data_IF_173270712781
#
_entry.id   IF_173270712781
#
_cell.length_a   1.000
_cell.length_b   1.000
_cell.length_c   1.000
_cell.angle_alpha   90.00
_cell.angle_beta   90.00
_cell.angle_gamma   90.00
#
_symmetry.space_group_name_H-M   'P 1'
#
loop_
_entity.id
_entity.type
_entity.pdbx_description
1 polymer ?
#
# COMPACT_ATOMS: atom_id res chain seq x y z
N UNK A 1 5.97 -0.90 16.53
CA UNK A 1 6.22 -0.14 15.20
C UNK A 1 5.43 1.19 14.71
N UNK A 2 6.43 1.77 14.19
CA UNK A 2 5.31 2.91 13.43
C UNK A 2 4.59 2.66 12.28
N UNK A 3 3.56 2.88 11.79
CA UNK A 3 2.43 2.65 10.71
C UNK A 3 3.41 2.71 9.51
N UNK A 4 4.45 3.82 8.92
CA UNK A 4 4.78 3.84 8.09
C UNK A 4 5.49 1.90 7.88
N UNK A 5 6.43 1.69 8.73
CA UNK A 5 6.90 0.57 8.54
C UNK A 5 6.00 -0.20 8.66
N UNK A 6 4.65 -0.70 9.05
CA UNK A 6 3.48 -1.66 9.27
C UNK A 6 3.04 -1.87 7.69
N UNK A 7 3.09 -0.71 6.71
CA UNK A 7 2.73 -0.31 5.44
C UNK A 7 3.81 -1.24 4.58
N UNK A 8 4.65 -0.56 5.23
CA UNK A 8 5.89 -1.22 4.19
C UNK A 8 6.12 -2.98 4.25
N UNK A 9 6.24 -3.27 4.98
CA UNK A 9 6.06 -4.76 5.99
C UNK A 9 5.06 -5.60 4.87
N UNK A 10 3.80 -4.88 4.92
CA UNK A 10 2.40 -5.09 4.77
C UNK A 10 2.89 -5.51 3.00
N UNK A 11 3.11 -4.36 2.33
CA UNK A 11 3.25 -4.05 0.78
C UNK A 11 4.15 -5.29 0.52
N UNK A 12 5.16 -5.30 0.87
CA UNK A 12 6.79 -5.79 0.89
C UNK A 12 6.44 -7.37 0.82
N UNK A 13 5.63 -7.69 1.94
CA UNK A 13 5.00 -9.26 1.77
C UNK A 13 4.13 -9.84 0.72
N UNK A 14 3.28 -8.88 -0.21
CA UNK A 14 2.57 -8.75 -0.67
C UNK A 14 3.23 -8.80 -2.43
N UNK A 15 4.60 -8.79 -2.31
CA UNK A 15 4.93 -8.49 -3.71
C UNK A 15 5.12 -10.20 -4.32
N UNK A 16 4.48 -9.79 -5.67
CA UNK A 16 4.78 -9.14 -6.53
C UNK A 16 3.46 -8.24 -6.58
N UNK A 17 2.07 -8.73 -6.10
CA UNK A 17 0.58 -8.50 -6.00
C UNK A 17 0.46 -7.03 -5.78
N UNK A 18 0.07 -5.83 -6.58
CA UNK A 18 -0.59 -4.71 -5.84
C UNK A 18 -1.78 -4.65 -4.69
N UNK A 19 -1.65 -3.67 -4.39
CA UNK A 19 -2.69 -3.70 -3.48
C UNK A 19 -2.96 -2.26 -3.51
N UNK A 20 -4.45 -1.54 -2.91
CA UNK A 20 -5.02 -0.55 -2.98
C UNK A 20 -4.56 0.05 -1.34
N UNK A 21 -4.96 1.65 -1.20
CA UNK A 21 -4.77 2.03 0.33
C UNK A 21 -5.74 1.64 0.96
N UNK A 22 -7.16 1.41 0.74
CA UNK A 22 -8.72 0.97 1.82
C UNK A 22 -8.07 -0.46 1.93
N UNK A 23 -7.90 -1.16 1.08
CA UNK A 23 -7.66 -2.34 1.88
C UNK A 23 -6.05 -2.88 2.54
N UNK A 24 -5.21 -2.22 2.47
CA UNK A 24 -3.87 -1.60 3.21
C UNK A 24 -4.60 -1.37 4.79
N UNK A 25 -5.16 -0.25 4.54
CA UNK A 25 -6.26 0.06 6.20
C UNK A 25 -7.04 -0.58 6.41
N UNK A 26 -7.37 -1.43 5.78
CA UNK A 26 -8.27 -2.47 6.24
C UNK A 26 -7.69 -3.60 7.47
N UNK A 27 -6.51 -3.93 6.09
CA UNK A 27 -5.86 -4.97 6.83
C UNK A 27 -4.84 -4.60 7.80
N UNK A 28 -4.56 -3.41 8.17
CA UNK A 28 -3.49 -2.87 8.95
C UNK A 28 -4.45 -2.28 10.03
N UNK A 29 -5.83 -2.52 10.63
CA UNK A 29 -6.35 -1.97 11.46
C UNK A 29 -6.34 -0.49 11.64
N UNK A 30 -6.20 0.23 10.78
CA UNK A 30 -6.32 1.77 11.44
C UNK A 30 -7.83 2.39 10.54
N UNK A 31 -8.23 2.00 11.99
CA UNK A 31 -9.69 3.16 12.29
C UNK A 31 -9.58 4.29 12.05
N UNK A 32 -10.76 4.74 10.79
CA UNK A 32 -10.67 5.76 10.25
C UNK A 32 -10.78 6.95 11.18
N UNK A 33 -10.21 7.76 10.37
CA UNK A 33 -9.63 9.39 10.27
C UNK A 33 -8.54 9.90 10.93
N UNK A 34 -7.71 9.21 11.40
CA UNK A 34 -6.48 9.82 11.50
C UNK A 34 -4.87 9.02 10.66
N UNK A 35 -5.13 8.32 10.15
CA UNK A 35 -4.04 6.92 9.73
C UNK A 35 -4.41 7.37 8.09
N UNK A 36 -3.31 8.03 7.14
CA UNK A 36 -3.59 8.73 6.12
C UNK A 36 -3.07 7.09 5.22
N UNK A 37 -3.46 6.14 4.46
CA UNK A 37 -2.49 5.43 4.33
C UNK A 37 -2.16 5.59 2.96
N UNK A 38 -3.18 6.69 2.01
CA UNK A 38 -2.40 7.29 0.90
C UNK A 38 -1.11 8.42 0.86
N UNK A 39 -1.02 8.87 2.01
CA UNK A 39 0.30 9.90 2.42
C UNK A 39 1.67 8.47 2.20
N UNK A 40 1.09 7.78 3.46
CA UNK A 40 1.93 6.97 3.38
C UNK A 40 2.39 5.86 2.57
N UNK A 41 1.29 5.30 1.51
CA UNK A 41 1.75 4.71 0.17
C UNK A 41 2.91 5.72 -0.47
N UNK A 42 1.94 7.06 -0.74
CA UNK A 42 2.94 8.35 -1.50
C UNK A 42 4.25 8.23 -1.22
N UNK A 43 4.42 8.51 0.38
CA UNK A 43 5.84 8.69 0.77
C UNK A 43 6.79 7.23 0.42
N UNK A 44 6.34 6.39 0.40
CA UNK A 44 6.88 5.00 -0.06
C UNK A 44 7.38 5.03 -1.60
N UNK A 45 6.23 5.66 -2.38
CA UNK A 45 6.45 5.47 -3.75
C UNK A 45 7.31 6.45 -3.92
N UNK A 46 8.10 7.51 -3.36
CA UNK A 46 9.27 8.43 -3.63
C UNK A 46 10.79 7.77 -3.62
N UNK A 47 10.53 5.97 -3.17
CA UNK A 47 11.72 4.88 -3.41
C UNK A 47 11.74 4.34 -4.33
N UNK A 48 12.58 3.94 -4.84
CA UNK A 48 13.29 3.17 -6.12
C UNK A 48 12.43 1.64 -5.80
N UNK A 49 11.96 1.47 -4.60
CA UNK A 49 11.65 0.12 -4.16
C UNK A 49 10.04 -0.36 -4.47
N UNK A 50 9.28 0.91 -4.32
CA UNK A 50 7.74 1.11 -4.41
C UNK A 50 7.07 1.23 -6.09
N UNK A 51 5.97 1.12 -6.35
CA UNK A 51 5.51 1.43 -7.49
C UNK A 51 3.96 2.09 -7.55
N UNK A 52 3.55 2.80 -7.34
CA UNK A 52 2.14 3.68 -7.68
C UNK A 52 1.78 3.53 -8.94
N UNK A 53 0.66 3.22 -9.28
CA UNK A 53 -0.16 3.39 -10.10
C UNK A 53 -1.52 2.71 -10.49
N UNK A 54 -2.02 3.08 -11.63
CA UNK A 54 -3.71 2.48 -11.61
C UNK A 54 -3.68 1.40 -12.15
N UNK A 55 -4.25 0.51 -11.25
CA UNK A 55 -4.53 -0.97 -11.51
C UNK A 55 -5.18 -2.10 -10.69
N UNK A 56 -5.51 -3.14 -11.14
CA UNK A 56 -6.58 -3.71 -10.22
C UNK A 56 -5.74 -4.21 -8.94
N UNK A 57 -6.33 -4.06 -7.94
CA UNK A 57 -6.09 -4.18 -6.76
C UNK A 57 -6.61 -6.11 -6.32
N UNK A 58 -5.52 -6.99 -5.88
CA UNK A 58 -5.30 -8.20 -5.38
C UNK A 58 -6.40 -9.01 -4.26
N UNK A 59 -6.85 -7.93 -3.49
CA UNK A 59 -7.19 -8.07 -2.24
C UNK A 59 -9.15 -7.54 -2.98
N UNK A 60 -9.33 -6.84 -3.34
CA UNK A 60 -10.14 -6.14 -3.21
C UNK A 60 -11.33 -6.54 -4.77
N UNK A 61 -10.48 -6.84 -6.07
CA UNK A 61 -10.56 -6.68 -7.59
C UNK A 61 -10.98 -5.98 -8.12
N UNK A 62 -10.90 -4.37 -7.72
CA UNK A 62 -11.59 -3.04 -8.19
C UNK A 62 -9.92 -2.16 -8.77
N UNK A 63 -10.63 -1.69 -9.74
CA UNK A 63 -9.69 -1.15 -10.78
C UNK A 63 -9.37 0.41 -9.65
N UNK A 64 -8.23 0.75 -9.24
CA UNK A 64 -7.59 2.02 -8.78
C UNK A 64 -6.32 2.19 -8.28
N UNK A 65 -6.38 3.24 -7.75
CA UNK A 65 -4.81 3.46 -7.27
C UNK A 65 -4.03 2.40 -6.58
N UNK A 66 -3.48 1.74 -6.89
CA UNK A 66 -2.78 0.42 -6.24
C UNK A 66 -1.14 0.43 -5.42
N UNK A 67 -0.86 0.27 -4.48
CA UNK A 67 0.70 0.26 -4.57
C UNK A 67 0.76 -1.42 -4.73
N UNK A 68 2.87 -1.46 -5.33
CA UNK A 68 3.44 -2.55 -5.04
C UNK A 68 5.05 -2.33 -4.82
N UNK A 69 5.25 -3.30 -4.50
CA UNK A 69 6.39 -3.42 -3.88
C UNK A 69 7.58 -3.81 -5.23
N UNK A 70 8.92 -2.93 -5.36
CA UNK A 70 9.64 -3.35 -6.99
C UNK A 70 10.59 -3.79 -6.57
N UNK A 71 11.03 -4.99 -6.44
CA UNK A 71 12.26 -5.50 -6.86
C UNK A 71 13.04 -4.91 -7.74
N UNK A 72 13.90 -4.22 -8.00
CA UNK A 72 15.10 -4.15 -9.04
C UNK A 72 15.90 -4.73 -8.92
#
# INVERSE_FOLDING_TARGET
MSRPQEVNDFVTRKFPDPVCDKCIAEALGFKNKGAHPAQITGALATTSDFIREQGECSICHSQKEVIRAHRT
#
